data_IF_850111039274
#
_entry.id   IF_850111039274
#
_cell.length_a   1.000
_cell.length_b   1.000
_cell.length_c   1.000
_cell.angle_alpha   90.00
_cell.angle_beta   90.00
_cell.angle_gamma   90.00
#
_symmetry.space_group_name_H-M   'P 1'
#
loop_
_entity.id
_entity.type
_entity.pdbx_description
1 polymer ?
#
# COMPACT_ATOMS: atom_id res chain seq x y z
N UNK A 1 -8.50 17.39 51.99
CA UNK A 1 -8.41 17.89 50.86
C UNK A 1 -8.80 16.94 49.74
N UNK A 2 -10.04 16.34 50.14
CA UNK A 2 -10.81 15.12 49.15
C UNK A 2 -11.35 15.84 47.76
N UNK A 3 -10.55 16.23 46.86
CA UNK A 3 -10.86 16.58 45.26
C UNK A 3 -12.01 15.13 45.16
N UNK A 4 -13.29 15.38 45.30
CA UNK A 4 -14.13 14.28 44.36
C UNK A 4 -14.03 14.72 42.84
N UNK A 5 -12.92 13.94 42.01
CA UNK A 5 -13.09 14.03 40.83
C UNK A 5 -14.48 14.26 40.06
N UNK A 6 -15.08 15.71 39.52
CA UNK A 6 -16.69 15.91 38.83
C UNK A 6 -16.47 14.69 38.05
N UNK A 7 -17.73 13.89 37.43
CA UNK A 7 -18.07 12.71 37.42
C UNK A 7 -17.23 13.36 35.92
N UNK A 8 -16.57 11.96 35.09
CA UNK A 8 -16.05 12.35 34.20
C UNK A 8 -17.03 12.56 32.46
N UNK A 9 -18.29 12.56 32.61
CA UNK A 9 -19.11 13.02 31.84
C UNK A 9 -19.15 14.93 31.86
N UNK A 10 -18.64 15.22 32.47
CA UNK A 10 -18.92 16.91 32.76
C UNK A 10 -17.57 17.46 31.68
N UNK A 11 -16.21 16.83 31.68
CA UNK A 11 -15.60 17.18 30.23
C UNK A 11 -15.74 16.36 29.17
N UNK A 12 -17.09 15.99 28.95
CA UNK A 12 -17.27 15.53 27.27
C UNK A 12 -18.06 17.02 26.45
N UNK A 13 -17.74 16.88 25.54
CA UNK A 13 -18.37 17.97 24.51
C UNK A 13 -19.77 17.49 24.66
N UNK A 14 -21.45 18.27 25.39
CA UNK A 14 -22.34 18.13 25.17
C UNK A 14 -23.23 18.39 24.58
N UNK A 15 -22.64 18.57 23.29
CA UNK A 15 -23.48 18.74 22.31
C UNK A 15 -23.18 17.76 20.74
N UNK A 16 -22.55 16.56 21.03
CA UNK A 16 -22.03 15.64 20.27
C UNK A 16 -22.60 14.10 20.36
N UNK A 17 -23.01 13.50 19.14
CA UNK A 17 -23.86 12.19 19.51
C UNK A 17 -22.62 10.95 19.95
N UNK A 18 -23.21 9.86 20.34
CA UNK A 18 -22.25 8.54 20.66
C UNK A 18 -21.66 8.13 19.45
N UNK A 19 -22.15 8.68 17.95
CA UNK A 19 -21.67 8.08 17.02
C UNK A 19 -20.41 8.78 16.22
N UNK A 20 -20.92 10.81 16.73
CA UNK A 20 -19.74 10.95 16.15
C UNK A 20 -18.55 10.90 17.54
N UNK A 21 -18.61 10.60 18.91
CA UNK A 21 -17.54 10.54 19.10
C UNK A 21 -16.61 8.91 18.98
N UNK A 22 -17.86 8.14 18.40
CA UNK A 22 -16.77 6.78 17.81
C UNK A 22 -16.28 7.22 16.55
N UNK A 23 -16.83 7.97 15.59
CA UNK A 23 -16.18 8.60 14.56
C UNK A 23 -15.08 9.43 14.59
N UNK A 24 -14.63 10.09 15.50
CA UNK A 24 -13.91 10.68 15.99
C UNK A 24 -12.65 10.17 16.88
N UNK A 25 -12.73 9.08 17.28
CA UNK A 25 -11.80 8.00 17.76
C UNK A 25 -11.34 7.31 16.75
N UNK A 26 -12.29 6.48 16.32
CA UNK A 26 -11.74 5.94 14.95
C UNK A 26 -10.91 6.92 13.85
N UNK A 27 -11.20 7.80 13.37
CA UNK A 27 -10.59 8.92 12.89
C UNK A 27 -9.05 8.95 13.02
N UNK A 28 -9.07 8.86 14.52
CA UNK A 28 -7.54 9.20 15.56
C UNK A 28 -6.93 8.19 15.03
N UNK A 29 -7.40 7.26 15.64
CA UNK A 29 -6.89 5.86 15.76
C UNK A 29 -6.17 5.31 14.48
N UNK A 30 -7.14 5.94 13.10
CA UNK A 30 -6.95 5.36 11.55
C UNK A 30 -5.78 5.61 11.48
N UNK A 31 -5.48 7.37 12.02
CA UNK A 31 -4.20 8.36 11.34
C UNK A 31 -3.27 7.62 12.14
N UNK A 32 -3.35 7.07 13.22
CA UNK A 32 -2.10 6.73 13.97
C UNK A 32 -1.70 5.18 13.03
N UNK A 33 -2.63 4.51 12.95
CA UNK A 33 -2.30 3.36 11.89
C UNK A 33 -1.46 3.55 10.56
N UNK A 34 -1.98 4.62 9.97
CA UNK A 34 -1.86 5.13 8.93
C UNK A 34 -0.15 5.02 8.99
N UNK A 35 0.29 6.04 10.01
CA UNK A 35 1.80 6.26 10.52
C UNK A 35 3.01 5.06 10.42
N UNK A 36 1.79 4.01 11.68
CA UNK A 36 2.20 2.97 11.50
C UNK A 36 3.01 1.88 9.86
N UNK A 37 1.96 1.98 9.06
CA UNK A 37 1.56 1.63 7.62
C UNK A 37 2.78 2.43 7.12
N UNK A 38 3.03 3.67 7.11
CA UNK A 38 4.05 4.31 6.22
C UNK A 38 5.71 4.35 6.86
N UNK A 39 5.72 3.98 7.87
CA UNK A 39 6.45 3.33 9.03
C UNK A 39 7.61 2.32 8.37
N UNK A 40 6.65 0.95 8.11
CA UNK A 40 6.88 -0.15 7.89
C UNK A 40 7.06 -0.15 6.24
N UNK A 41 6.49 0.57 5.58
CA UNK A 41 6.60 1.33 3.95
C UNK A 41 8.28 1.43 3.84
N UNK A 42 8.74 2.77 4.98
CA UNK A 42 9.77 3.34 5.06
C UNK A 42 10.98 2.06 5.41
N UNK A 43 10.73 1.20 6.03
CA UNK A 43 12.07 -0.02 6.47
C UNK A 43 12.06 -0.39 5.42
N UNK A 44 11.25 -1.33 4.47
CA UNK A 44 11.18 -2.09 3.35
C UNK A 44 11.65 -1.08 2.32
N UNK A 45 11.83 0.36 1.83
CA UNK A 45 12.36 0.91 1.11
C UNK A 45 13.83 0.46 1.62
N UNK A 46 14.23 1.17 2.87
CA UNK A 46 15.81 1.10 3.07
C UNK A 46 16.42 -0.16 2.57
N UNK A 47 15.63 -1.46 3.06
CA UNK A 47 15.63 -2.42 2.56
C UNK A 47 16.33 -2.98 1.09
N UNK A 48 15.40 -2.32 0.67
CA UNK A 48 15.27 -2.43 -1.43
C UNK A 48 16.40 -1.57 -1.28
N UNK A 49 16.55 -0.32 -1.12
CA UNK A 49 17.66 0.78 -1.35
C UNK A 49 18.83 0.12 -1.28
N UNK A 50 19.30 -0.35 -0.24
CA UNK A 50 20.60 -1.42 0.47
C UNK A 50 20.71 -1.98 -0.98
N UNK A 51 19.65 -2.82 -1.02
CA UNK A 51 20.29 -4.02 -2.28
C UNK A 51 20.25 -3.60 -3.39
N UNK A 52 19.96 -3.01 -3.97
CA UNK A 52 19.87 -1.77 -5.32
C UNK A 52 21.07 -1.03 -4.94
N UNK A 53 21.37 -0.44 -4.49
CA UNK A 53 22.67 0.05 -4.18
C UNK A 53 23.59 -1.19 -4.41
N UNK A 54 23.89 -1.88 -3.89
CA UNK A 54 25.10 -2.98 -4.06
C UNK A 54 24.62 -4.11 -5.79
N UNK A 55 23.60 -4.01 -6.13
CA UNK A 55 23.37 -4.22 -6.83
C UNK A 55 24.01 -3.44 -8.27
N UNK A 56 23.72 -1.84 -7.84
CA UNK A 56 24.13 -0.93 -8.99
C UNK A 56 26.01 -0.87 -8.82
N UNK A 57 26.75 -1.32 -8.07
CA UNK A 57 27.82 -1.32 -7.88
C UNK A 57 28.73 -2.84 -8.48
N UNK A 58 27.68 -3.85 -8.25
CA UNK A 58 28.05 -4.87 -9.25
C UNK A 58 28.10 -4.99 -10.87
N UNK A 59 27.88 -3.64 -11.23
CA UNK A 59 27.37 -3.46 -12.82
C UNK A 59 26.34 -4.62 -13.54
N UNK A 60 25.82 -4.97 -13.20
CA UNK A 60 25.10 -5.90 -13.68
C UNK A 60 23.56 -5.86 -13.56
N UNK A 61 22.51 -5.32 -14.26
CA UNK A 61 21.47 -4.34 -14.99
C UNK A 61 21.35 -3.05 -13.93
N UNK A 62 22.69 -2.32 -13.94
CA UNK A 62 22.70 -1.38 -13.49
C UNK A 62 21.40 -0.32 -14.05
N UNK A 63 20.84 0.06 -15.75
CA UNK A 63 19.65 0.98 -15.53
C UNK A 63 18.18 -0.08 -15.15
N UNK A 64 18.15 -1.01 -14.19
CA UNK A 64 16.80 -1.83 -14.34
C UNK A 64 16.88 -0.92 -12.57
N UNK A 65 18.19 -1.23 -11.89
CA UNK A 65 18.53 -0.95 -10.74
C UNK A 65 18.42 0.44 -10.45
N UNK A 66 18.77 1.70 -10.94
CA UNK A 66 18.52 3.17 -10.91
C UNK A 66 17.58 3.22 -11.17
N UNK A 67 16.49 3.19 -12.30
CA UNK A 67 15.02 3.40 -12.67
C UNK A 67 14.23 2.81 -10.71
N UNK A 68 14.73 1.42 -10.74
CA UNK A 68 13.52 0.88 -9.26
C UNK A 68 13.87 1.96 -8.52
N UNK A 69 15.16 2.07 -8.23
CA UNK A 69 15.60 3.27 -6.88
C UNK A 69 15.43 4.48 -7.13
N UNK A 70 14.97 5.67 -8.14
CA UNK A 70 14.65 6.21 -8.45
C UNK A 70 12.64 6.34 -8.00
N UNK A 71 12.06 5.00 -8.62
CA UNK A 71 10.69 5.04 -8.55
C UNK A 71 10.33 4.28 -7.43
N UNK A 72 11.41 4.16 -6.46
CA UNK A 72 10.50 3.91 -4.84
C UNK A 72 11.15 4.85 -4.07
N UNK A 73 12.58 5.93 -4.45
CA UNK A 73 12.48 7.10 -3.75
C UNK A 73 11.32 8.31 -4.17
N UNK A 74 10.41 8.18 -5.10
CA UNK A 74 9.32 9.01 -5.55
C UNK A 74 7.96 8.42 -5.09
N UNK A 75 7.97 7.12 -4.69
CA UNK A 75 6.68 6.55 -3.97
C UNK A 75 7.03 6.76 -2.38
N UNK A 76 8.44 7.02 -1.86
CA UNK A 76 8.36 7.29 -0.19
C UNK A 76 8.16 8.61 -0.21
N UNK A 77 8.61 9.46 -1.14
CA UNK A 77 8.26 10.93 -0.73
C UNK A 77 7.15 10.87 -0.66
N UNK A 78 6.19 10.86 -1.85
CA UNK A 78 4.26 10.96 -2.15
C UNK A 78 4.03 10.61 -0.93
N UNK A 79 4.33 9.32 -0.43
CA UNK A 79 4.04 8.61 1.05
C UNK A 79 4.01 9.37 2.35
N UNK A 80 5.19 10.13 1.99
CA UNK A 80 5.44 11.02 3.21
C UNK A 80 4.60 12.36 3.19
N UNK A 81 4.65 12.98 1.98
CA UNK A 81 3.28 14.49 1.62
C UNK A 81 2.18 13.58 1.98
N UNK A 82 1.69 12.71 1.94
CA UNK A 82 0.09 12.13 1.87
C UNK A 82 0.18 12.03 4.08
N UNK A 83 1.03 11.30 4.18
CA UNK A 83 0.96 11.45 5.76
C UNK A 83 0.90 12.45 6.66
N UNK A 84 1.90 13.40 6.04
CA UNK A 84 2.15 14.74 6.72
C UNK A 84 0.24 15.40 6.43
N UNK A 85 -0.03 15.42 5.36
CA UNK A 85 -1.61 15.99 4.98
C UNK A 85 -2.42 15.83 5.87
N UNK A 86 -2.74 13.97 5.98
CA UNK A 86 -4.07 13.88 7.10
C UNK A 86 -3.24 13.92 8.50
N UNK A 87 -2.28 13.88 8.94
CA UNK A 87 -1.84 14.67 10.14
C UNK A 87 -2.06 15.65 10.33
N UNK A 88 -2.01 16.89 9.66
CA UNK A 88 -2.29 18.20 9.66
C UNK A 88 -3.96 18.34 9.70
N UNK A 89 -4.69 17.42 8.77
CA UNK A 89 -6.10 17.67 8.93
C UNK A 89 -6.69 17.10 10.13
N UNK A 90 -6.05 16.03 10.77
CA UNK A 90 -6.28 15.78 11.81
C UNK A 90 -5.71 16.74 13.36
N UNK A 91 -4.96 17.20 13.32
CA UNK A 91 -4.45 18.12 14.43
C UNK A 91 -5.10 19.18 14.06
N UNK A 92 -5.51 19.87 13.08
CA UNK A 92 -6.51 21.21 13.10
C UNK A 92 -7.76 20.79 13.00
N UNK A 93 -8.31 19.56 13.16
CA UNK A 93 -10.18 19.42 13.81
C UNK A 93 -9.93 19.27 14.69
N UNK A 94 -9.11 18.53 16.21
CA UNK A 94 -8.88 18.33 17.01
C UNK A 94 -8.09 19.36 18.04
N UNK A 95 -7.80 19.97 17.25
CA UNK A 95 -6.54 21.62 17.93
C UNK A 95 -7.25 22.95 17.99
N UNK A 96 -7.22 22.92 16.40
CA UNK A 96 -7.51 24.85 15.84
C UNK A 96 -9.10 24.52 16.02
N UNK A 97 -9.76 23.23 15.50
CA UNK A 97 -11.32 23.93 14.99
C UNK A 97 -12.29 22.79 15.64
N UNK A 98 -11.74 22.72 17.20
CA UNK A 98 -12.49 21.72 18.10
C UNK A 98 -13.65 21.85 18.31
N UNK A 99 -14.53 23.34 18.26
CA UNK A 99 -15.59 23.51 18.36
C UNK A 99 -16.92 22.95 17.17
N UNK A 100 -15.98 22.70 16.38
CA UNK A 100 -16.73 22.18 14.57
C UNK A 100 -18.25 21.60 14.88
N UNK A 101 -18.89 22.55 14.13
CA UNK A 101 -20.27 21.60 14.41
C UNK A 101 -20.15 20.33 13.81
N UNK A 102 -20.75 19.01 14.34
CA UNK A 102 -20.24 17.26 14.49
C UNK A 102 -18.91 17.40 14.31
N UNK A 103 -18.53 18.10 15.37
CA UNK A 103 -17.10 17.51 16.25
C UNK A 103 -15.14 17.41 14.84
N UNK A 104 -14.74 16.89 15.81
CA UNK A 104 -13.55 17.03 14.67
C UNK A 104 -13.54 16.22 13.52
N UNK A 105 -14.26 15.42 13.60
CA UNK A 105 -14.85 14.20 11.94
C UNK A 105 -15.50 15.07 11.04
N UNK A 106 -16.17 15.85 11.84
CA UNK A 106 -17.19 16.93 10.55
C UNK A 106 -16.11 17.48 10.11
N UNK A 107 -14.83 18.28 10.92
CA UNK A 107 -14.36 18.83 10.13
C UNK A 107 -13.26 18.21 9.49
N UNK A 108 -12.89 17.02 9.60
CA UNK A 108 -11.72 16.11 8.21
C UNK A 108 -12.56 16.01 6.81
N UNK A 109 -14.17 15.62 7.62
CA UNK A 109 -15.06 15.68 6.16
C UNK A 109 -15.13 16.47 5.52
N UNK A 110 -15.11 18.03 6.25
CA UNK A 110 -15.74 19.00 5.36
C UNK A 110 -13.76 19.61 4.66
N UNK A 111 -12.48 19.53 5.83
CA UNK A 111 -11.49 20.12 4.67
C UNK A 111 -10.60 18.93 3.76
N UNK A 112 -11.45 18.21 3.66
CA UNK A 112 -11.60 17.33 2.09
C UNK A 112 -11.77 17.70 1.00
N UNK A 113 -12.76 18.95 1.08
CA UNK A 113 -13.26 19.48 0.32
C UNK A 113 -12.66 20.99 -0.13
N UNK A 114 -11.56 21.50 0.98
CA UNK A 114 -10.97 22.29 1.03
C UNK A 114 -9.60 22.64 -0.13
N UNK A 115 -9.38 23.59 -1.08
CA UNK A 115 -8.33 23.66 -1.56
C UNK A 115 -6.29 22.96 -1.59
N UNK A 116 -6.88 23.29 -0.45
CA UNK A 116 -5.76 23.55 0.56
C UNK A 116 -5.52 22.02 0.64
N UNK A 117 -6.52 20.98 0.55
CA UNK A 117 -6.42 19.02 1.07
C UNK A 117 -6.41 18.74 -0.28
N UNK A 118 -6.96 19.06 -1.60
CA UNK A 118 -7.12 18.46 -2.65
C UNK A 118 -5.79 17.65 -2.92
N UNK A 119 -4.59 18.71 -2.65
CA UNK A 119 -3.70 17.90 -3.08
C UNK A 119 -2.92 16.29 -2.53
N UNK A 120 -3.51 16.74 -1.13
CA UNK A 120 -3.51 15.68 0.00
C UNK A 120 -3.87 13.96 -1.03
N UNK A 121 -5.35 14.28 -1.10
CA UNK A 121 -5.92 13.62 -2.09
C UNK A 121 -5.68 13.22 -3.62
N UNK A 122 -5.07 14.07 -4.27
CA UNK A 122 -4.46 13.40 -5.66
C UNK A 122 -3.15 12.81 -5.48
N UNK A 123 -2.15 13.41 -4.64
CA UNK A 123 -1.32 12.02 -4.22
C UNK A 123 -1.14 10.47 -3.22
N UNK A 124 -2.49 10.70 -2.54
CA UNK A 124 -3.02 9.45 -2.64
C UNK A 124 -3.52 8.33 -3.19
N UNK A 125 -4.59 9.12 -4.24
CA UNK A 125 -4.50 8.41 -5.61
C UNK A 125 -3.11 7.77 -6.60
N UNK A 126 -2.34 8.80 -6.48
CA UNK A 126 -1.02 8.97 -7.15
C UNK A 126 -0.26 7.68 -6.19
N UNK A 127 0.17 7.73 -4.98
CA UNK A 127 0.85 6.60 -4.18
C UNK A 127 -0.15 5.29 -4.29
N UNK A 128 -1.37 5.00 -4.80
CA UNK A 128 -2.26 3.71 -4.82
C UNK A 128 -1.39 3.18 -6.16
N UNK A 129 -2.05 4.38 -7.00
CA UNK A 129 -1.80 3.85 -8.60
C UNK A 129 -0.38 3.41 -8.79
N UNK A 130 0.94 3.98 -8.25
CA UNK A 130 2.42 4.10 -8.14
C UNK A 130 2.83 2.08 -7.50
N UNK A 131 1.64 2.11 -6.26
CA UNK A 131 1.96 0.81 -5.87
C UNK A 131 1.16 -0.62 -6.93
N UNK A 132 0.05 -0.31 -6.97
CA UNK A 132 -0.90 -1.53 -7.75
C UNK A 132 0.26 -1.14 -8.99
N UNK A 133 0.98 -0.45 -10.10
CA UNK A 133 1.59 -0.96 -11.16
C UNK A 133 2.99 -1.36 -10.80
N UNK A 134 3.51 -1.00 -9.16
CA UNK A 134 4.83 -2.01 -9.01
C UNK A 134 4.52 -3.65 -8.82
N UNK A 135 3.72 -3.74 -8.26
CA UNK A 135 2.78 -5.23 -7.96
C UNK A 135 2.90 -5.73 -9.29
N UNK A 136 2.06 -5.33 -10.54
CA UNK A 136 2.13 -5.93 -11.67
C UNK A 136 3.05 -5.82 -12.47
N UNK A 137 4.40 -5.29 -12.12
CA UNK A 137 5.77 -5.25 -12.78
C UNK A 137 6.45 -6.44 -11.49
N UNK A 138 5.85 -6.67 -10.83
CA UNK A 138 6.75 -7.96 -10.63
C UNK A 138 6.49 -9.35 -10.87
N UNK A 139 5.02 -9.16 -10.79
CA UNK A 139 3.89 -10.46 -11.75
C UNK A 139 4.91 -10.33 -13.05
N UNK A 140 5.08 -9.38 -13.68
CA UNK A 140 5.84 -9.72 -15.41
C UNK A 140 6.94 -9.84 -15.25
N UNK A 141 7.71 -9.60 -14.38
CA UNK A 141 9.31 -10.48 -14.25
C UNK A 141 9.64 -11.27 -13.90
N UNK A 142 8.38 -12.22 -12.71
CA UNK A 142 8.72 -13.22 -12.46
C UNK A 142 8.25 -14.12 -13.79
N UNK A 143 7.00 -13.79 -14.47
CA UNK A 143 6.39 -14.55 -15.30
C UNK A 143 7.15 -14.53 -16.64
N UNK A 144 7.99 -13.32 -16.98
CA UNK A 144 8.90 -13.53 -18.41
C UNK A 144 9.72 -14.38 -18.53
N UNK A 145 10.03 -15.77 -17.89
CA UNK A 145 10.73 -16.87 -18.27
C UNK A 145 9.73 -17.75 -19.27
N UNK A 146 8.39 -17.91 -19.27
CA UNK A 146 7.50 -18.80 -19.67
C UNK A 146 6.60 -17.85 -21.61
N UNK A 147 6.31 -19.55 -21.88
CA UNK A 147 5.70 -19.35 -23.74
C UNK A 147 4.33 -18.12 -23.58
N UNK A 148 3.82 -18.11 -22.52
CA UNK A 148 2.62 -17.30 -22.69
C UNK A 148 2.45 -16.66 -21.44
N UNK A 149 3.79 -15.21 -21.39
CA UNK A 149 3.39 -14.20 -20.04
C UNK A 149 2.36 -12.94 -20.12
N UNK A 150 1.96 -12.80 -21.61
CA UNK A 150 0.74 -11.76 -21.64
C UNK A 150 -0.32 -11.94 -21.17
N UNK A 151 -0.88 -13.33 -21.14
CA UNK A 151 -2.48 -13.08 -21.01
C UNK A 151 -2.64 -13.28 -19.56
N UNK A 152 -1.67 -13.73 -18.94
CA UNK A 152 -1.88 -13.68 -17.02
C UNK A 152 -1.40 -12.22 -17.36
N UNK A 153 -1.13 -11.53 -17.69
CA UNK A 153 -1.10 -10.24 -17.25
C UNK A 153 -2.01 -8.96 -17.98
N UNK A 154 -2.49 -9.16 -18.92
CA UNK A 154 -3.30 -8.44 -19.50
C UNK A 154 -4.64 -8.71 -18.65
N UNK A 155 -4.50 -9.31 -18.18
CA UNK A 155 -6.31 -9.43 -16.39
C UNK A 155 -5.81 -8.64 -15.95
N UNK A 156 -4.66 -8.20 -14.66
CA UNK A 156 -4.26 -7.61 -13.81
C UNK A 156 -4.23 -5.81 -14.45
N UNK A 157 -3.83 -6.01 -15.80
CA UNK A 157 -3.61 -4.41 -16.65
C UNK A 157 -5.14 -3.93 -17.20
N UNK A 158 -5.92 -4.91 -17.59
CA UNK A 158 -7.14 -3.79 -17.59
C UNK A 158 -7.93 -3.66 -16.40
N UNK A 159 -7.83 -4.61 -14.65
CA UNK A 159 -8.25 -3.99 -13.69
C UNK A 159 -7.53 -2.81 -13.50
N UNK A 160 -6.00 -2.85 -13.69
CA UNK A 160 -5.65 -1.09 -13.11
C UNK A 160 -5.82 -0.08 -13.83
N UNK A 161 -6.19 -0.18 -15.38
CA UNK A 161 -6.42 0.91 -16.10
C UNK A 161 -8.19 1.12 -15.80
N UNK A 162 -9.31 0.14 -15.28
CA UNK A 162 -10.27 0.45 -14.62
C UNK A 162 -9.90 1.17 -13.80
N UNK A 163 -9.34 1.06 -12.57
CA UNK A 163 -9.32 1.73 -11.43
C UNK A 163 -8.63 2.89 -11.52
N UNK A 164 -7.59 3.17 -12.23
CA UNK A 164 -7.25 4.93 -12.59
C UNK A 164 -7.96 5.45 -13.29
N UNK A 165 -8.89 5.32 -14.48
CA UNK A 165 -10.13 5.57 -14.55
C UNK A 165 -10.72 6.07 -14.16
N UNK A 166 -11.66 5.26 -13.30
CA UNK A 166 -12.97 5.57 -11.76
C UNK A 166 -12.21 6.47 -10.71
N UNK A 167 -10.68 6.50 -10.54
CA UNK A 167 -10.06 7.00 -9.85
C UNK A 167 -10.18 8.65 -10.40
N UNK A 168 -9.74 8.72 -11.36
CA UNK A 168 -9.96 10.59 -12.48
C UNK A 168 -10.78 10.86 -12.08
N UNK A 169 -12.05 9.75 -12.51
CA UNK A 169 -13.53 10.55 -12.46
C UNK A 169 -13.38 11.05 -11.09
N UNK A 170 -13.19 10.59 -9.77
CA UNK A 170 -13.25 10.87 -8.46
C UNK A 170 -12.39 12.15 -8.20
N UNK A 171 -11.53 12.73 -8.61
CA UNK A 171 -10.60 13.26 -8.25
C UNK A 171 -11.24 14.75 -9.40
N UNK A 172 -11.40 14.66 -10.56
CA UNK A 172 -12.29 15.48 -11.20
C UNK A 172 -13.55 15.95 -10.53
N UNK A 173 -14.37 15.13 -10.37
CA UNK A 173 -15.74 15.29 -9.39
C UNK A 173 -15.59 16.37 -8.65
N UNK A 174 -14.82 15.90 -7.34
CA UNK A 174 -14.45 16.81 -6.39
C UNK A 174 -13.68 18.34 -6.90
N UNK A 175 -12.97 18.38 -7.69
CA UNK A 175 -12.43 19.22 -8.32
C UNK A 175 -13.55 20.52 -9.12
N UNK A 176 -14.98 19.72 -9.28
CA UNK A 176 -16.06 20.21 -10.08
C UNK A 176 -16.78 20.79 -9.74
N UNK A 177 -17.40 19.79 -8.03
CA UNK A 177 -18.28 19.90 -7.25
C UNK A 177 -17.86 20.86 -5.72
N UNK A 178 -18.70 21.63 -5.28
CA UNK A 178 -19.19 22.06 -4.01
C UNK A 178 -19.74 21.07 -3.02
N UNK A 179 -19.33 19.69 -3.57
CA UNK A 179 -20.10 18.41 -3.24
C UNK A 179 -18.19 18.12 -2.57
N UNK A 180 -18.62 17.18 -1.14
CA UNK A 180 -16.93 16.53 -1.32
C UNK A 180 -16.78 14.96 -1.60
N UNK A 181 -15.62 14.55 -1.47
CA UNK A 181 -15.20 12.92 -1.80
C UNK A 181 -16.75 12.11 -1.10
N UNK A 182 -16.94 12.66 0.01
CA UNK A 182 -18.29 12.17 0.47
C UNK A 182 -19.63 12.23 0.47
N UNK A 183 -20.03 12.74 -0.96
CA UNK A 183 -21.41 13.51 -1.97
C UNK A 183 -21.68 11.96 -2.54
N UNK A 184 -23.27 11.98 -2.47
CA UNK A 184 -23.40 10.59 -2.90
C UNK A 184 -23.65 10.02 -4.39
N UNK A 185 -23.00 11.07 -4.79
CA UNK A 185 -22.42 10.89 -6.06
C UNK A 185 -20.99 10.24 -6.31
N UNK A 186 -20.44 10.35 -5.25
CA UNK A 186 -18.84 10.56 -5.51
C UNK A 186 -18.57 8.71 -5.09
N UNK A 187 -19.28 8.62 -3.95
CA UNK A 187 -19.90 7.17 -2.95
C UNK A 187 -19.60 5.63 -4.24
N UNK A 188 -20.39 5.81 -5.43
CA UNK A 188 -20.21 4.39 -5.98
C UNK A 188 -18.95 4.69 -6.56
N UNK A 189 -18.20 5.65 -6.75
CA UNK A 189 -17.27 5.71 -7.94
C UNK A 189 -16.01 5.04 -7.43
N UNK A 190 -15.80 5.86 -6.44
CA UNK A 190 -15.15 5.85 -5.26
C UNK A 190 -15.25 3.99 -4.22
N UNK A 191 -16.06 3.42 -4.40
CA UNK A 191 -16.57 2.34 -4.06
C UNK A 191 -16.07 1.13 -5.22
N UNK A 192 -16.52 1.58 -6.82
CA UNK A 192 -15.89 0.92 -7.43
C UNK A 192 -14.22 0.80 -7.36
N UNK A 193 -13.65 1.63 -7.56
CA UNK A 193 -12.36 2.01 -7.11
C UNK A 193 -11.94 1.22 -6.48
N UNK A 194 -11.96 1.47 -5.00
CA UNK A 194 -11.55 0.09 -3.76
C UNK A 194 -11.63 -0.99 -4.09
N UNK A 195 -12.57 -1.59 -4.42
CA UNK A 195 -12.91 -2.92 -5.24
C UNK A 195 -12.34 -3.44 -6.22
N UNK A 196 -11.70 -2.49 -7.31
CA UNK A 196 -10.79 -2.83 -7.92
C UNK A 196 -9.63 -2.67 -7.80
N UNK A 197 -8.76 -1.82 -6.90
CA UNK A 197 -7.56 -2.03 -6.70
C UNK A 197 -7.69 -3.22 -5.84
N UNK A 198 -8.38 -3.25 -4.72
CA UNK A 198 -7.93 -4.50 -3.77
C UNK A 198 -8.36 -5.86 -4.75
N UNK A 199 -9.21 -6.20 -5.30
CA UNK A 199 -9.47 -7.30 -6.21
C UNK A 199 -7.61 -7.43 -6.98
N UNK A 200 -7.57 -6.58 -7.81
CA UNK A 200 -6.22 -6.54 -8.18
C UNK A 200 -4.94 -6.97 -7.18
N UNK A 201 -4.86 -6.18 -6.14
CA UNK A 201 -3.98 -6.44 -5.65
C UNK A 201 -4.40 -8.56 -4.86
N UNK A 202 -5.36 -8.38 -4.21
CA UNK A 202 -5.62 -9.81 -3.93
C UNK A 202 -5.26 -11.27 -5.06
N UNK A 203 -5.35 -10.88 -6.61
CA UNK A 203 -5.02 -11.29 -7.74
C UNK A 203 -3.15 -11.62 -8.15
N UNK A 204 -2.88 -10.66 -8.17
CA UNK A 204 -1.54 -10.37 -7.83
C UNK A 204 -0.65 -11.28 -6.83
N UNK A 205 -1.07 -11.11 -5.36
CA UNK A 205 -0.39 -11.56 -4.46
C UNK A 205 -0.95 -13.10 -4.49
N UNK A 206 -1.63 -14.08 -5.14
CA UNK A 206 -2.27 -14.93 -5.77
C UNK A 206 -0.95 -15.54 -6.07
N UNK A 207 -0.76 -15.23 -7.25
CA UNK A 207 0.01 -15.31 -8.85
C UNK A 207 1.18 -15.14 -8.35
N UNK A 208 1.85 -14.06 -7.18
CA UNK A 208 2.88 -14.61 -6.68
C UNK A 208 3.52 -15.43 -5.97
N UNK A 209 2.43 -15.60 -5.25
CA UNK A 209 2.11 -16.92 -4.34
C UNK A 209 2.72 -18.14 -4.77
N UNK A 210 2.08 -18.10 -5.74
CA UNK A 210 1.39 -19.52 -6.64
C UNK A 210 2.96 -20.09 -7.20
N UNK A 211 3.69 -19.12 -7.49
CA UNK A 211 4.94 -18.83 -8.59
C UNK A 211 6.19 -19.09 -7.58
N UNK A 212 6.23 -18.41 -6.36
CA UNK A 212 7.00 -18.71 -5.34
C UNK A 212 7.34 -20.19 -4.61
N UNK A 213 5.89 -20.33 -4.76
CA UNK A 213 6.10 -22.02 -3.95
C UNK A 213 5.94 -23.11 -5.22
N UNK A 214 6.09 -22.44 -6.19
CA UNK A 214 6.58 -23.56 -7.58
C UNK A 214 8.31 -23.65 -8.08
N UNK A 215 8.41 -22.55 -7.50
CA UNK A 215 9.78 -22.60 -7.63
C UNK A 215 10.68 -22.97 -6.98
N UNK A 216 10.16 -22.72 -5.30
CA UNK A 216 10.58 -23.48 -4.28
C UNK A 216 10.95 -25.01 -4.78
N UNK A 217 9.44 -25.62 -5.03
CA UNK A 217 9.44 -27.30 -5.64
C UNK A 217 10.54 -27.44 -6.19
N UNK A 218 10.84 -26.35 -7.07
CA UNK A 218 11.45 -27.23 -8.40
C UNK A 218 13.16 -27.16 -7.72
N UNK A 219 13.44 -26.07 -6.82
CA UNK A 219 14.85 -26.12 -5.82
C UNK A 219 14.85 -27.14 -5.04
N UNK A 220 14.19 -27.65 -4.50
CA UNK A 220 14.10 -28.55 -3.49
C UNK A 220 14.35 -30.14 -4.11
N UNK A 221 13.72 -30.19 -5.65
CA UNK A 221 13.79 -31.27 -6.26
C UNK A 221 15.47 -31.35 -7.03
N UNK A 222 15.44 -30.30 -7.23
CA UNK A 222 16.97 -30.04 -7.41
C UNK A 222 18.10 -30.68 -6.89
N UNK A 223 17.94 -29.64 -5.90
CA UNK A 223 18.79 -30.09 -4.62
C UNK A 223 18.66 -31.61 -3.54
N UNK A 224 17.51 -32.44 -3.70
CA UNK A 224 17.70 -33.62 -3.79
C UNK A 224 18.25 -34.55 -4.41
N UNK A 225 18.15 -34.16 -5.81
CA UNK A 225 18.61 -35.05 -6.83
C UNK A 225 20.27 -34.98 -7.17
N UNK A 226 21.14 -33.54 -6.47
CA UNK A 226 22.01 -33.58 -6.22
C UNK A 226 22.45 -34.33 -4.95
N UNK A 227 21.88 -34.12 -3.85
CA UNK A 227 22.37 -34.89 -2.43
C UNK A 227 22.10 -36.35 -2.74
N UNK A 228 21.10 -37.06 -3.37
CA UNK A 228 21.12 -38.31 -4.35
C UNK A 228 22.08 -39.12 -4.73
N UNK A 229 22.62 -38.06 -5.28
CA UNK A 229 23.72 -38.43 -6.72
C UNK A 229 24.97 -38.38 -6.11
N UNK A 230 25.01 -37.74 -5.35
CA UNK A 230 26.70 -37.54 -4.23
C UNK A 230 26.45 -38.70 -3.46
N UNK A 231 25.57 -39.04 -2.84
CA UNK A 231 25.57 -40.44 -1.46
C UNK A 231 26.04 -41.98 -2.99
N UNK A 232 25.21 -41.57 -3.80
CA UNK A 232 25.43 -43.34 -5.21
C UNK A 232 26.87 -43.55 -5.48
N UNK A 233 27.30 -41.56 -6.32
CA UNK A 233 28.50 -41.82 -6.53
C UNK A 233 29.37 -42.31 -4.93
N UNK A 234 29.66 -41.55 -3.60
CA UNK A 234 30.35 -42.32 -2.72
C UNK A 234 29.73 -43.99 -2.43
N UNK A 235 29.03 -44.66 -2.66
CA UNK A 235 28.69 -45.95 -2.31
C UNK A 235 29.56 -46.94 -3.37
N UNK A 236 29.93 -46.17 -4.73
CA UNK A 236 30.45 -46.74 -5.97
C UNK A 236 31.98 -46.55 -5.55
N UNK A 237 32.25 -46.14 -5.11
CA UNK A 237 33.91 -45.60 -4.73
C UNK A 237 34.21 -46.59 -3.82
N UNK A 238 33.34 -46.92 -2.32
CA UNK A 238 33.61 -47.65 -1.32
C UNK A 238 33.32 -49.09 -2.05
N UNK A 239 32.90 -49.48 -2.93
CA UNK A 239 32.72 -50.97 -3.78
C UNK A 239 34.00 -50.91 -4.38
N UNK A 240 34.31 -50.27 -5.39
CA UNK A 240 35.19 -50.41 -6.06
C UNK A 240 36.76 -50.10 -5.44
N UNK A 241 37.10 -49.36 -4.07
CA UNK A 241 38.10 -49.61 -2.96
C UNK A 241 38.15 -50.84 -1.82
N UNK A 242 36.88 -52.00 -2.29
CA UNK A 242 37.25 -52.90 -1.81
C UNK A 242 37.06 -54.37 -2.77
N UNK A 243 37.47 -54.27 -4.09
CA UNK A 243 38.28 -55.00 -5.24
C UNK A 243 39.68 -54.89 -4.85
#
# INVERSE_FOLDING_TARGET
MNATTPDSALWRPTDEGSIDFFNDAANLVGTCLTGFGYGIAFTLYCLCATKLWAQLQSNNRHRQALFMLVYTTVLIICGCLYFASAVRIVQDGYVTFRNFPGGPYAYTVFAFSTPDNYLGLVIYFLVNWMTDALLIWRVYVLFGGKRYPWAVILFPCVIYFASVAMGLVVIVEDSHTTESFWSALAIPFVLAYYVLTTSLTIICTILLTYRLLKARERYIQAMGKFVRLGWSGHENMLTLARL
#
